data_IF_035924035758
#
_entry.id   IF_035924035758
#
_cell.length_a   1.000
_cell.length_b   1.000
_cell.length_c   1.000
_cell.angle_alpha   90.00
_cell.angle_beta   90.00
_cell.angle_gamma   90.00
#
_symmetry.space_group_name_H-M   'P 1'
#
loop_
_entity.id
_entity.type
_entity.pdbx_description
1 polymer ?
#
# COMPACT_ATOMS: atom_id res chain seq x y z
N UNK A 1 3.42 -18.51 4.76
CA UNK A 1 3.82 -20.20 4.83
C UNK A 1 4.00 -20.85 5.99
N UNK A 2 3.08 -21.62 6.11
CA UNK A 2 3.34 -22.75 7.18
C UNK A 2 4.95 -23.19 7.01
N UNK A 3 5.57 -23.50 8.49
CA UNK A 3 6.90 -23.82 8.60
C UNK A 3 7.34 -25.04 7.94
N UNK A 4 8.07 -25.31 7.18
CA UNK A 4 8.58 -26.77 6.63
C UNK A 4 8.65 -27.94 7.69
N UNK A 5 9.39 -27.22 8.98
CA UNK A 5 10.23 -28.09 9.77
C UNK A 5 9.23 -28.00 10.81
N UNK A 6 9.61 -29.22 11.85
CA UNK A 6 8.75 -29.67 13.11
C UNK A 6 9.84 -28.94 13.85
N UNK A 7 9.70 -28.06 15.07
CA UNK A 7 10.87 -27.60 15.94
C UNK A 7 10.39 -28.53 17.22
N UNK A 8 11.66 -29.07 17.68
CA UNK A 8 11.82 -29.35 19.36
C UNK A 8 12.72 -29.15 20.09
N UNK A 9 12.58 -28.63 21.54
CA UNK A 9 13.33 -28.15 21.91
C UNK A 9 14.34 -28.83 22.65
N UNK A 10 15.74 -28.90 22.93
CA UNK A 10 16.70 -29.81 23.88
C UNK A 10 16.50 -31.27 23.48
N UNK A 11 16.31 -31.81 22.32
CA UNK A 11 16.49 -32.66 21.75
C UNK A 11 18.22 -33.51 22.14
N UNK A 12 18.67 -33.94 22.53
CA UNK A 12 20.21 -34.60 22.95
C UNK A 12 20.33 -36.12 23.52
N UNK A 13 20.29 -36.59 22.75
CA UNK A 13 20.07 -37.96 23.04
C UNK A 13 21.28 -39.11 22.42
N UNK A 14 21.74 -40.12 22.40
CA UNK A 14 22.15 -40.87 21.29
C UNK A 14 21.63 -42.34 20.81
N UNK A 15 21.91 -42.93 19.37
CA UNK A 15 21.73 -43.61 18.68
C UNK A 15 21.40 -45.03 19.55
N UNK A 16 20.30 -45.59 20.15
CA UNK A 16 20.15 -46.88 20.80
C UNK A 16 20.66 -48.13 20.05
N UNK A 17 20.43 -47.93 18.75
CA UNK A 17 21.68 -49.29 17.97
C UNK A 17 21.22 -48.70 16.50
N UNK A 18 23.11 -49.37 15.73
CA UNK A 18 24.01 -48.83 15.10
C UNK A 18 22.77 -48.96 13.60
N UNK A 19 23.06 -47.89 12.65
CA UNK A 19 21.89 -47.37 11.31
C UNK A 19 23.16 -47.75 10.02
N UNK A 20 22.94 -47.97 8.77
CA UNK A 20 23.52 -47.95 7.70
C UNK A 20 23.00 -46.90 6.88
N UNK A 21 23.99 -46.54 5.76
CA UNK A 21 23.83 -45.28 5.20
C UNK A 21 22.24 -45.25 4.56
N UNK A 22 21.79 -46.70 4.13
CA UNK A 22 20.21 -46.87 3.63
C UNK A 22 19.31 -46.82 4.66
N UNK A 23 19.53 -46.97 5.78
CA UNK A 23 18.55 -46.86 6.99
C UNK A 23 17.28 -45.91 6.85
N UNK A 24 15.95 -46.36 7.08
CA UNK A 24 14.80 -45.60 6.77
C UNK A 24 14.26 -45.08 7.71
N UNK A 25 14.77 -46.35 9.47
CA UNK A 25 14.59 -45.51 10.60
C UNK A 25 15.74 -45.84 11.55
N UNK A 26 15.61 -45.10 12.21
CA UNK A 26 16.54 -45.12 13.57
C UNK A 26 15.62 -44.75 14.97
N UNK A 27 16.28 -45.86 16.11
CA UNK A 27 15.90 -45.84 17.46
C UNK A 27 17.03 -44.91 18.22
N UNK A 28 16.42 -44.08 19.18
CA UNK A 28 16.86 -43.05 20.10
C UNK A 28 16.94 -44.01 21.22
N UNK A 29 18.13 -43.39 22.17
CA UNK A 29 17.94 -44.11 23.38
C UNK A 29 16.89 -43.46 24.02
N UNK A 30 16.38 -42.39 24.33
CA UNK A 30 15.20 -41.48 24.98
C UNK A 30 14.84 -40.94 23.79
N UNK A 31 13.16 -41.06 24.52
CA UNK A 31 12.11 -40.26 23.74
C UNK A 31 12.41 -38.70 24.49
N UNK A 32 13.12 -38.31 25.25
CA UNK A 32 12.71 -37.02 26.09
C UNK A 32 12.85 -36.05 24.96
N UNK A 33 11.85 -35.36 25.42
CA UNK A 33 11.95 -34.03 24.56
C UNK A 33 11.35 -34.11 22.61
N UNK A 34 11.13 -35.54 22.61
CA UNK A 34 10.72 -35.61 21.07
C UNK A 34 9.19 -35.10 21.12
N UNK A 35 8.29 -34.58 19.77
CA UNK A 35 7.13 -34.35 19.64
C UNK A 35 6.76 -35.37 19.56
N UNK A 36 5.37 -35.61 20.24
CA UNK A 36 4.25 -36.68 19.80
C UNK A 36 3.98 -37.24 18.64
N UNK A 37 3.97 -36.04 17.80
CA UNK A 37 3.88 -36.39 15.97
C UNK A 37 4.69 -35.49 15.31
N UNK A 38 4.98 -35.66 14.17
CA UNK A 38 5.27 -35.07 12.91
C UNK A 38 4.10 -34.77 11.83
N UNK A 39 3.76 -33.61 12.03
CA UNK A 39 2.30 -33.49 11.05
C UNK A 39 2.92 -33.59 9.45
N UNK A 40 1.58 -33.95 8.56
CA UNK A 40 1.68 -34.23 7.09
C UNK A 40 2.82 -32.88 6.61
N UNK A 41 3.58 -33.24 5.81
CA UNK A 41 4.45 -32.28 4.95
C UNK A 41 5.15 -31.62 5.72
N UNK A 42 5.99 -31.92 7.23
CA UNK A 42 7.03 -31.78 8.03
C UNK A 42 8.10 -32.79 8.30
N UNK A 43 8.79 -32.19 8.33
CA UNK A 43 10.18 -32.72 9.09
C UNK A 43 10.66 -32.54 10.24
N UNK A 44 10.91 -33.62 11.00
CA UNK A 44 11.90 -33.12 12.24
C UNK A 44 13.76 -33.51 11.77
N UNK A 45 14.09 -32.36 12.23
CA UNK A 45 15.93 -32.28 11.78
C UNK A 45 16.39 -32.70 12.96
N UNK A 46 17.59 -33.72 12.45
CA UNK A 46 18.60 -34.27 13.85
C UNK A 46 20.08 -33.89 13.19
N UNK A 47 20.54 -34.18 13.76
CA UNK A 47 22.37 -34.08 13.51
C UNK A 47 22.53 -35.02 14.15
N UNK A 48 23.39 -36.03 13.51
CA UNK A 48 23.91 -36.67 14.15
C UNK A 48 25.51 -36.89 13.97
N UNK A 49 26.19 -37.25 15.59
CA UNK A 49 27.61 -36.94 15.23
C UNK A 49 28.41 -37.80 16.17
N UNK A 50 29.33 -38.34 15.37
CA UNK A 50 30.31 -40.03 15.75
C UNK A 50 30.67 -39.17 17.68
N UNK A 51 30.92 -40.13 18.63
CA UNK A 51 30.98 -39.94 19.87
C UNK A 51 32.30 -40.31 19.77
N UNK A 52 33.00 -40.97 19.10
CA UNK A 52 34.71 -41.26 19.00
C UNK A 52 35.18 -39.89 19.02
N UNK A 53 34.69 -39.05 17.64
CA UNK A 53 35.79 -37.94 17.47
C UNK A 53 35.37 -36.95 17.28
N UNK A 54 34.47 -37.05 17.22
CA UNK A 54 32.95 -35.35 17.09
C UNK A 54 33.42 -34.92 15.75
N UNK A 55 33.97 -35.25 14.96
CA UNK A 55 34.15 -34.44 13.79
C UNK A 55 33.43 -34.93 12.59
N UNK A 56 32.41 -35.86 12.71
CA UNK A 56 31.41 -36.38 11.67
C UNK A 56 30.31 -36.09 11.99
N UNK A 57 29.60 -35.58 10.88
CA UNK A 57 28.49 -34.93 10.61
C UNK A 57 27.58 -35.01 9.84
N UNK A 58 26.28 -35.79 10.18
CA UNK A 58 25.15 -35.51 9.38
C UNK A 58 23.91 -35.39 9.84
N UNK A 59 23.33 -34.37 8.81
CA UNK A 59 21.68 -33.97 8.79
C UNK A 59 20.59 -34.63 8.09
N UNK A 60 19.95 -35.04 8.88
CA UNK A 60 18.46 -35.56 8.45
C UNK A 60 17.51 -35.01 8.84
N UNK A 61 16.27 -35.73 8.24
CA UNK A 61 15.34 -35.60 8.20
C UNK A 61 14.08 -36.32 8.46
N UNK A 62 13.50 -36.39 9.64
CA UNK A 62 12.50 -37.69 10.03
C UNK A 62 11.27 -36.79 9.37
N UNK A 63 10.28 -37.91 8.78
CA UNK A 63 8.77 -37.78 8.15
C UNK A 63 7.67 -38.13 9.53
N UNK A 64 8.27 -38.94 10.45
CA UNK A 64 7.29 -39.67 11.05
C UNK A 64 8.12 -39.85 12.50
N UNK A 65 6.96 -40.15 13.85
CA UNK A 65 7.77 -40.61 14.96
C UNK A 65 6.81 -41.38 15.60
N UNK A 66 7.39 -42.38 16.65
CA UNK A 66 6.45 -43.21 17.60
C UNK A 66 7.35 -43.66 18.40
N UNK A 67 7.16 -42.98 20.15
CA UNK A 67 8.00 -42.93 21.39
C UNK A 67 9.88 -42.43 20.49
N UNK A 68 10.56 -43.18 21.05
CA UNK A 68 11.95 -42.68 20.37
C UNK A 68 12.45 -43.29 19.41
N UNK A 69 11.81 -43.72 18.50
CA UNK A 69 11.94 -44.13 16.86
C UNK A 69 11.82 -43.18 15.96
N UNK A 70 12.70 -42.72 15.27
CA UNK A 70 12.22 -41.71 14.17
C UNK A 70 12.43 -42.85 12.63
N UNK A 71 11.33 -42.05 11.70
CA UNK A 71 10.98 -43.17 10.63
C UNK A 71 10.80 -42.48 9.37
N UNK A 72 10.81 -42.84 8.07
CA UNK A 72 10.61 -42.34 7.12
C UNK A 72 11.68 -41.23 7.10
N UNK A 73 13.08 -41.56 7.24
CA UNK A 73 14.33 -40.74 7.17
C UNK A 73 14.55 -40.15 5.97
N UNK A 74 14.87 -38.90 5.31
CA UNK A 74 16.01 -38.76 4.40
C UNK A 74 17.32 -38.27 4.73
N UNK A 75 18.15 -39.19 4.58
CA UNK A 75 19.61 -39.10 5.15
C UNK A 75 20.32 -37.96 4.12
N UNK A 76 21.39 -37.92 4.68
CA UNK A 76 22.63 -36.95 3.66
C UNK A 76 21.77 -35.26 3.61
N UNK A 77 21.34 -34.54 4.42
CA UNK A 77 20.54 -33.84 4.16
C UNK A 77 21.40 -32.36 4.48
N UNK A 78 21.53 -30.98 3.97
CA UNK A 78 21.89 -29.70 3.92
C UNK A 78 23.61 -29.92 3.88
N UNK A 79 23.97 -30.69 2.51
CA UNK A 79 25.08 -30.79 2.08
C UNK A 79 26.19 -31.52 3.11
N UNK A 80 24.90 -32.77 3.90
CA UNK A 80 25.93 -33.87 4.36
C UNK A 80 26.04 -35.04 3.25
N UNK A 81 26.51 -36.10 3.96
CA UNK A 81 26.23 -36.96 3.03
C UNK A 81 25.39 -38.61 4.50
N UNK A 82 25.07 -39.40 3.60
CA UNK A 82 24.57 -40.39 4.35
C UNK A 82 25.65 -41.28 5.11
N UNK A 83 26.11 -41.42 6.33
CA UNK A 83 27.13 -42.26 6.58
C UNK A 83 26.31 -43.47 7.81
N UNK A 84 27.40 -44.59 7.66
CA UNK A 84 27.11 -45.61 8.68
C UNK A 84 27.06 -45.05 10.42
N UNK A 85 26.51 -45.16 11.28
CA UNK A 85 26.52 -44.67 12.47
C UNK A 85 26.59 -45.81 13.60
N UNK A 86 27.08 -45.94 14.46
CA UNK A 86 27.34 -46.92 15.54
C UNK A 86 26.18 -46.49 16.77
N UNK A 87 26.11 -47.98 17.79
CA UNK A 87 25.17 -47.47 19.00
C UNK A 87 26.08 -46.43 19.76
N UNK A 88 25.83 -45.69 20.37
CA UNK A 88 25.99 -44.35 21.26
C UNK A 88 26.24 -43.01 20.52
N UNK A 89 26.72 -43.05 19.30
CA UNK A 89 26.59 -41.95 18.73
C UNK A 89 25.56 -41.15 19.12
N UNK A 90 25.82 -39.59 19.07
CA UNK A 90 25.12 -39.13 19.17
C UNK A 90 23.95 -38.37 18.40
N UNK A 91 22.98 -37.75 18.78
CA UNK A 91 21.59 -37.62 17.95
C UNK A 91 21.05 -36.08 18.72
N UNK A 92 20.97 -34.97 18.30
CA UNK A 92 20.90 -34.06 18.51
C UNK A 92 19.59 -32.85 17.98
N UNK A 93 19.08 -32.01 17.57
CA UNK A 93 18.47 -31.06 17.46
C UNK A 93 19.19 -30.10 17.87
N UNK A 94 20.36 -29.39 16.53
CA UNK A 94 20.38 -28.44 16.53
C UNK A 94 19.87 -27.44 15.34
N UNK A 95 20.83 -26.17 15.54
CA UNK A 95 19.65 -25.15 14.48
C UNK A 95 20.39 -25.44 13.36
N UNK A 96 19.86 -25.92 12.08
CA UNK A 96 20.46 -25.96 10.63
C UNK A 96 20.45 -25.00 9.91
N UNK A 97 21.57 -24.97 9.12
CA UNK A 97 21.11 -23.53 7.88
C UNK A 97 19.94 -24.27 6.82
N UNK A 98 19.58 -25.03 6.88
CA UNK A 98 17.99 -25.72 6.11
C UNK A 98 16.83 -24.66 6.60
N UNK A 99 17.10 -25.14 8.55
CA UNK A 99 15.96 -24.01 9.45
C UNK A 99 16.02 -22.65 9.18
N UNK A 100 17.32 -22.12 9.42
CA UNK A 100 17.45 -20.29 9.10
C UNK A 100 17.34 -20.19 8.48
N UNK A 101 17.27 -20.81 7.18
CA UNK A 101 17.03 -19.75 5.33
C UNK A 101 15.53 -20.20 5.34
N UNK A 102 14.59 -21.44 6.22
CA UNK A 102 13.41 -21.09 5.95
C UNK A 102 12.69 -19.79 7.28
N UNK A 103 12.87 -19.20 7.92
CA UNK A 103 12.99 -17.65 8.09
C UNK A 103 12.96 -16.50 6.87
N UNK A 104 12.04 -15.68 7.48
CA UNK A 104 12.05 -14.39 6.91
C UNK A 104 13.76 -13.90 7.03
N UNK A 105 14.33 -13.75 6.11
CA UNK A 105 15.66 -13.20 6.88
C UNK A 105 15.40 -11.64 6.28
N UNK A 106 15.72 -10.75 7.06
CA UNK A 106 15.94 -9.32 6.71
C UNK A 106 17.37 -9.01 6.55
N UNK A 107 17.94 -7.73 5.70
CA UNK A 107 19.26 -7.33 5.71
C UNK A 107 19.42 -6.37 6.73
N UNK A 108 20.94 -6.11 6.66
CA UNK A 108 20.99 -4.91 8.00
C UNK A 108 20.36 -3.55 8.25
N UNK A 109 20.49 -3.28 6.51
CA UNK A 109 18.79 -2.27 6.32
C UNK A 109 17.21 -2.58 5.92
N UNK A 110 16.85 -2.52 6.92
CA UNK A 110 15.09 -3.03 5.93
C UNK A 110 15.06 -2.20 4.63
N UNK A 111 15.68 -2.38 3.76
CA UNK A 111 15.50 -1.63 2.44
C UNK A 111 14.80 -3.33 1.70
N UNK A 112 13.66 -3.03 1.38
CA UNK A 112 12.77 -3.74 0.24
C UNK A 112 13.83 -3.50 -1.39
N UNK A 113 14.63 -3.45 -1.70
CA UNK A 113 15.38 -2.72 -2.68
C UNK A 113 14.84 -3.98 -3.62
N UNK A 114 14.00 -2.81 -5.18
CA UNK A 114 13.25 -4.01 -5.95
C UNK A 114 12.35 -4.36 -6.17
N UNK A 115 11.76 -4.66 -7.34
CA UNK A 115 9.90 -4.61 -7.49
C UNK A 115 9.46 -5.90 -6.49
N UNK A 116 9.22 -5.69 -5.18
CA UNK A 116 8.47 -7.05 -4.76
C UNK A 116 7.30 -7.06 -5.06
N UNK A 117 7.20 -8.39 -5.57
CA UNK A 117 5.51 -8.86 -5.59
C UNK A 117 4.89 -9.45 -4.29
N UNK A 118 3.87 -8.85 -4.13
CA UNK A 118 2.44 -9.06 -3.36
C UNK A 118 1.70 -9.33 -3.74
N UNK A 119 0.95 -11.00 -3.30
CA UNK A 119 0.14 -11.79 -4.35
C UNK A 119 -1.38 -11.03 -2.98
N UNK A 120 -1.47 -10.67 -2.12
CA UNK A 120 -2.39 -10.11 -1.67
C UNK A 120 -1.87 -7.82 -1.89
N UNK A 121 -3.23 -7.30 -2.13
CA UNK A 121 -2.94 -6.16 -1.76
C UNK A 121 -2.30 -5.36 -0.41
N UNK A 122 -1.70 -4.71 -0.54
CA UNK A 122 -1.04 -3.89 0.41
C UNK A 122 -1.60 -3.09 1.00
N UNK A 123 -2.33 -3.54 2.26
CA UNK A 123 -3.47 -2.40 2.81
C UNK A 123 -2.52 -1.32 3.51
N UNK A 124 -2.77 -0.22 3.13
CA UNK A 124 -1.96 1.17 3.49
C UNK A 124 -3.04 1.91 4.51
N UNK A 125 -2.70 2.09 5.89
CA UNK A 125 -3.67 3.16 6.61
C UNK A 125 -4.01 4.22 6.13
N UNK A 126 -5.11 5.10 6.66
CA UNK A 126 -5.01 6.46 6.05
C UNK A 126 -3.71 7.26 6.61
N UNK A 127 -3.65 8.15 5.35
CA UNK A 127 -2.63 9.19 5.08
C UNK A 127 -3.00 10.37 6.10
N UNK A 128 -1.90 10.49 7.34
CA UNK A 128 -2.16 11.59 8.14
C UNK A 128 -1.24 12.72 8.14
N UNK A 129 -0.24 12.36 7.69
CA UNK A 129 1.52 13.38 7.32
C UNK A 129 1.91 13.11 6.41
N UNK A 130 2.63 14.05 6.07
CA UNK A 130 3.52 14.15 4.52
C UNK A 130 4.49 13.22 5.01
N UNK A 131 4.60 12.42 3.76
CA UNK A 131 5.42 11.43 3.39
C UNK A 131 4.81 10.12 3.33
N UNK A 132 3.43 10.13 4.11
CA UNK A 132 2.45 8.68 3.95
C UNK A 132 1.86 8.42 2.55
N UNK A 133 1.96 7.33 1.91
CA UNK A 133 1.34 7.12 1.20
C UNK A 133 -0.05 6.87 1.58
N UNK A 134 -0.92 7.33 0.09
CA UNK A 134 -1.95 8.08 0.02
C UNK A 134 -3.28 7.15 -0.76
N UNK A 135 -4.76 6.17 0.02
CA UNK A 135 -5.30 5.54 -0.36
C UNK A 135 -5.78 5.95 -1.53
N UNK A 136 -5.92 5.70 -2.58
CA UNK A 136 -7.15 6.00 -3.69
C UNK A 136 -8.41 6.88 -3.22
N UNK A 137 -8.79 5.96 -2.42
CA UNK A 137 -10.14 6.71 -2.19
C UNK A 137 -10.01 8.27 -1.19
N UNK A 138 -8.96 8.45 -0.60
CA UNK A 138 -8.72 9.54 -0.09
C UNK A 138 -8.69 11.00 -1.22
N UNK A 139 -7.86 10.91 -2.34
CA UNK A 139 -7.62 11.23 -3.60
C UNK A 139 -9.23 12.40 -3.56
N UNK A 140 -10.65 11.89 -3.87
CA UNK A 140 -11.79 12.66 -3.83
C UNK A 140 -12.16 13.39 -2.44
N UNK A 141 -11.73 13.06 -1.49
CA UNK A 141 -11.95 13.56 -0.05
C UNK A 141 -10.69 14.84 -0.16
N UNK A 142 -9.53 14.70 -0.77
CA UNK A 142 -8.85 16.08 -0.96
C UNK A 142 -8.91 17.37 -1.92
N UNK A 143 -9.89 16.79 -2.79
CA UNK A 143 -10.33 17.75 -3.73
C UNK A 143 -12.02 18.08 -3.77
N UNK A 144 -12.36 18.50 -2.68
CA UNK A 144 -13.88 18.49 -2.44
C UNK A 144 -14.42 19.98 -4.23
N UNK A 145 -15.50 19.52 -4.64
CA UNK A 145 -16.55 20.16 -5.38
C UNK A 145 -17.59 19.92 -5.28
N UNK A 146 -18.19 20.58 -6.44
CA UNK A 146 -20.10 20.81 -7.31
C UNK A 146 -19.68 20.53 -8.54
N UNK A 147 -20.19 19.74 -9.30
CA UNK A 147 -19.81 19.60 -10.53
C UNK A 147 -21.19 20.29 -10.85
N UNK A 148 -22.14 20.97 -10.41
CA UNK A 148 -23.42 21.72 -11.16
C UNK A 148 -23.25 22.72 -12.40
N UNK A 149 -23.81 22.97 -13.08
CA UNK A 149 -23.54 24.10 -13.78
C UNK A 149 -23.36 25.37 -13.68
N UNK A 150 -23.33 25.69 -12.39
CA UNK A 150 -22.74 26.88 -11.36
C UNK A 150 -22.22 26.35 -10.54
N UNK A 151 -21.11 25.92 -10.23
CA UNK A 151 -20.16 24.82 -9.42
C UNK A 151 -18.94 25.43 -9.28
N UNK A 152 -18.18 24.47 -8.53
CA UNK A 152 -17.29 24.54 -7.70
C UNK A 152 -15.82 23.62 -7.46
N UNK A 153 -14.97 23.95 -7.44
CA UNK A 153 -13.70 22.93 -7.11
C UNK A 153 -12.56 23.33 -5.92
N UNK A 154 -12.36 23.00 -4.71
CA UNK A 154 -11.17 22.67 -3.97
C UNK A 154 -9.80 22.27 -4.15
N UNK A 155 -8.71 22.44 -4.21
CA UNK A 155 -7.89 22.88 -4.37
C UNK A 155 -6.84 23.18 -3.59
N UNK A 156 -5.95 21.79 -2.42
CA UNK A 156 -5.10 22.19 -1.15
C UNK A 156 -4.31 23.02 -1.28
N UNK A 157 -4.36 23.60 -0.77
CA UNK A 157 -2.76 24.45 -0.68
C UNK A 157 -2.01 25.27 0.45
N UNK A 158 -1.01 24.74 1.19
CA UNK A 158 -1.04 24.99 2.67
C UNK A 158 -0.42 26.32 2.37
N UNK A 159 -0.22 27.36 1.92
CA UNK A 159 0.04 28.53 1.50
C UNK A 159 -1.32 29.69 1.74
N UNK A 160 -2.48 28.74 1.48
CA UNK A 160 -3.75 29.51 1.79
C UNK A 160 -4.40 30.04 2.99
N UNK A 161 -4.59 30.78 3.24
CA UNK A 161 -5.26 30.66 4.94
C UNK A 161 -6.39 30.06 5.54
N UNK A 162 -7.15 29.53 4.32
CA UNK A 162 -8.32 28.38 4.73
C UNK A 162 -7.81 27.43 4.12
N UNK A 163 -6.09 26.78 3.93
CA UNK A 163 -5.89 25.90 3.46
C UNK A 163 -6.26 24.97 2.12
N UNK A 164 -7.07 26.09 1.45
CA UNK A 164 -7.39 26.20 0.03
C UNK A 164 -7.48 26.96 -1.41
N UNK A 165 -6.71 26.56 -2.42
CA UNK A 165 -7.68 27.43 -3.33
C UNK A 165 -8.86 27.01 -4.04
N UNK A 166 -9.83 28.15 -4.58
CA UNK A 166 -10.78 27.30 -4.77
C UNK A 166 -11.29 28.51 -6.46
N UNK A 167 -11.47 27.83 -7.19
CA UNK A 167 -12.06 27.55 -8.49
C UNK A 167 -13.24 27.52 -8.71
N UNK A 168 -14.76 28.17 -9.13
CA UNK A 168 -15.70 28.52 -9.54
C UNK A 168 -16.28 29.22 -10.66
N UNK A 169 -16.83 28.10 -11.21
CA UNK A 169 -17.87 28.77 -12.72
C UNK A 169 -19.22 29.03 -12.17
N UNK A 170 -20.23 29.72 -13.54
CA UNK A 170 -21.31 29.49 -13.42
C UNK A 170 -22.12 30.20 -14.39
N UNK A 171 -23.53 30.59 -14.58
CA UNK A 171 -23.81 31.08 -15.89
C UNK A 171 -24.88 31.97 -15.30
N UNK A 172 -25.25 32.77 -16.21
CA UNK A 172 -26.53 33.52 -15.96
C UNK A 172 -26.70 34.30 -17.35
N UNK A 173 -27.41 35.57 -16.81
CA UNK A 173 -27.82 36.58 -18.14
C UNK A 173 -28.12 38.10 -17.70
N UNK A 174 -27.99 38.98 -18.66
CA UNK A 174 -27.69 39.86 -18.48
C UNK A 174 -28.85 41.07 -19.45
N UNK A 175 -29.67 42.04 -19.16
CA UNK A 175 -30.30 42.65 -20.04
C UNK A 175 -29.67 44.41 -19.90
N UNK A 176 -29.55 44.22 -21.18
CA UNK A 176 -28.95 46.11 -21.46
C UNK A 176 -29.70 46.86 -22.22
N UNK A 177 -30.15 47.89 -21.65
CA UNK A 177 -31.58 48.78 -21.84
C UNK A 177 -31.21 49.55 -23.00
N UNK A 178 -29.76 49.56 -23.39
CA UNK A 178 -29.34 50.88 -24.56
C UNK A 178 -27.79 50.29 -25.20
N UNK A 179 -26.91 51.22 -26.17
CA UNK A 179 -26.03 51.34 -26.17
C UNK A 179 -25.08 51.31 -24.42
N UNK A 180 -23.50 50.58 -24.90
CA UNK A 180 -22.68 51.13 -23.51
C UNK A 180 -22.49 50.02 -22.73
N UNK A 181 -22.04 50.06 -21.61
CA UNK A 181 -21.59 48.94 -20.66
C UNK A 181 -22.80 49.29 -19.93
N UNK A 182 -23.11 47.57 -19.43
CA UNK A 182 -23.74 47.13 -18.55
C UNK A 182 -23.24 46.10 -17.96
N UNK A 183 -22.49 46.49 -16.33
CA UNK A 183 -22.80 46.04 -15.20
C UNK A 183 -23.34 44.94 -14.50
N UNK A 184 -23.49 43.53 -13.83
CA UNK A 184 -24.32 42.85 -13.43
C UNK A 184 -23.78 41.91 -12.66
N UNK A 185 -23.87 42.08 -10.86
CA UNK A 185 -23.19 41.27 -10.36
C UNK A 185 -23.90 39.83 -10.74
N UNK A 186 -22.83 38.65 -10.27
CA UNK A 186 -23.48 36.92 -10.39
C UNK A 186 -23.38 36.43 -9.36
N UNK A 187 -24.16 35.45 -8.31
CA UNK A 187 -23.66 35.14 -7.73
C UNK A 187 -22.66 33.96 -7.60
N UNK A 188 -21.76 33.62 -6.87
CA UNK A 188 -20.54 32.60 -6.62
C UNK A 188 -21.59 31.43 -6.14
N UNK A 189 -21.02 30.23 -6.68
CA UNK A 189 -21.78 29.49 -5.82
C UNK A 189 -21.33 29.22 -4.37
N UNK A 190 -19.82 29.10 -4.03
CA UNK A 190 -19.86 29.84 -2.65
C UNK A 190 -18.94 30.71 -2.44
N UNK A 191 -18.96 31.52 -1.32
CA UNK A 191 -17.57 32.43 -0.88
C UNK A 191 -16.43 31.67 -1.01
N UNK A 192 -15.84 32.88 -1.08
CA UNK A 192 -14.20 33.06 -1.07
C UNK A 192 -14.23 33.05 0.47
N UNK A 193 -13.60 32.47 0.96
CA UNK A 193 -13.46 33.08 2.72
C UNK A 193 -12.26 33.76 3.26
N UNK A 194 -11.82 34.65 1.96
CA UNK A 194 -10.07 35.54 2.58
C UNK A 194 -10.42 36.23 1.31
N UNK A 195 -10.49 35.90 -0.05
CA UNK A 195 -9.88 36.69 -1.00
C UNK A 195 -10.01 36.15 -2.66
N UNK A 196 -10.86 37.02 -3.06
CA UNK A 196 -11.53 36.85 -4.68
C UNK A 196 -9.93 37.73 -5.46
N UNK A 197 -10.07 36.37 -5.94
CA UNK A 197 -8.45 37.03 -6.87
C UNK A 197 -8.25 37.31 -8.62
N UNK A 198 -9.35 36.77 -9.53
CA UNK A 198 -9.95 37.12 -10.65
C UNK A 198 -11.04 36.58 -10.79
N UNK A 199 -11.49 37.30 -11.69
CA UNK A 199 -12.61 36.48 -12.56
C UNK A 199 -11.93 37.31 -14.08
N UNK A 200 -13.20 35.80 -14.73
CA UNK A 200 -13.46 35.82 -16.38
C UNK A 200 -14.40 35.82 -16.63
N UNK A 201 -15.13 36.15 -17.82
CA UNK A 201 -16.77 36.13 -18.38
C UNK A 201 -16.28 35.93 -20.12
N UNK A 202 -17.38 34.80 -20.67
CA UNK A 202 -17.42 34.93 -22.02
C UNK A 202 -19.23 34.56 -22.25
N UNK A 203 -19.24 34.83 -23.42
CA UNK A 203 -20.91 34.96 -23.88
C UNK A 203 -21.08 33.41 -23.92
N UNK A 204 -22.14 32.77 -23.52
CA UNK A 204 -22.57 31.05 -23.35
C UNK A 204 -23.44 31.02 -24.91
N UNK A 205 -22.75 31.08 -25.76
CA UNK A 205 -22.75 31.45 -26.99
C UNK A 205 -22.98 32.29 -28.27
N UNK A 206 -23.52 32.73 -28.73
CA UNK A 206 -23.25 34.07 -29.42
C UNK A 206 -23.13 35.47 -28.99
N UNK A 207 -22.57 36.47 -29.47
CA UNK A 207 -22.41 37.57 -29.17
C UNK A 207 -24.00 38.02 -29.06
N UNK A 208 -24.66 39.02 -28.64
CA UNK A 208 -25.78 40.25 -28.67
C UNK A 208 -25.71 40.85 -29.92
N UNK A 209 -26.10 41.07 -30.50
CA UNK A 209 -26.50 41.90 -31.87
C UNK A 209 -25.42 41.99 -32.74
N UNK A 210 -24.91 41.16 -33.42
CA UNK A 210 -24.11 41.32 -34.40
C UNK A 210 -23.02 42.01 -34.53
N UNK A 211 -22.33 42.85 -33.46
CA UNK A 211 -21.38 43.25 -33.71
C UNK A 211 -20.40 43.29 -32.31
N UNK A 212 -19.24 43.51 -32.18
CA UNK A 212 -18.61 44.27 -31.00
C UNK A 212 -18.84 43.97 -29.59
N UNK A 213 -19.72 42.89 -29.73
CA UNK A 213 -19.96 42.78 -27.95
C UNK A 213 -18.51 42.04 -27.00
N UNK A 214 -17.94 43.46 -26.02
CA UNK A 214 -17.18 42.64 -25.39
C UNK A 214 -17.90 42.55 -24.03
N UNK A 215 -17.36 41.49 -23.34
CA UNK A 215 -17.61 41.01 -22.19
C UNK A 215 -16.36 40.96 -21.11
N UNK A 216 -16.22 41.19 -20.02
CA UNK A 216 -15.39 41.39 -19.26
C UNK A 216 -15.92 40.65 -17.51
N UNK A 217 -15.18 39.82 -17.03
CA UNK A 217 -15.08 40.31 -15.72
C UNK A 217 -14.49 40.92 -14.71
N UNK A 218 -14.68 41.05 -13.27
CA UNK A 218 -13.81 41.68 -12.54
C UNK A 218 -14.20 41.16 -11.21
N UNK A 219 -13.06 40.77 -9.95
CA UNK A 219 -13.63 40.78 -8.66
C UNK A 219 -14.92 42.16 -8.26
N UNK A 220 -15.90 41.59 -7.57
CA UNK A 220 -16.67 42.03 -6.28
C UNK A 220 -16.85 42.12 -5.27
N UNK A 221 -17.08 41.12 -4.54
CA UNK A 221 -17.37 40.34 -3.54
C UNK A 221 -16.67 39.44 -3.11
N UNK A 222 -16.72 38.95 -1.88
CA UNK A 222 -16.42 37.92 -1.80
C UNK A 222 -17.18 36.39 -2.29
N UNK A 223 -18.24 36.76 -2.66
CA UNK A 223 -19.62 36.00 -2.99
C UNK A 223 -20.12 36.19 -4.59
N UNK A 224 -19.53 37.56 -5.12
CA UNK A 224 -20.03 37.80 -6.24
C UNK A 224 -18.85 38.09 -7.08
N UNK A 225 -19.66 37.80 -8.36
CA UNK A 225 -18.67 38.88 -9.78
C UNK A 225 -19.39 39.47 -10.29
N UNK A 226 -18.46 40.82 -10.71
CA UNK A 226 -19.23 41.67 -11.84
C UNK A 226 -19.12 41.47 -13.11
N UNK A 227 -19.94 41.28 -14.12
CA UNK A 227 -19.36 40.76 -15.07
C UNK A 227 -20.05 42.00 -16.17
N UNK A 228 -19.40 42.63 -17.09
CA UNK A 228 -19.80 43.54 -17.82
C UNK A 228 -19.60 43.55 -19.50
N UNK A 229 -20.91 43.87 -19.38
CA UNK A 229 -21.28 43.71 -21.43
C UNK A 229 -21.25 44.82 -22.20
N UNK A 230 -20.53 45.03 -23.15
CA UNK A 230 -20.97 46.43 -23.42
C UNK A 230 -21.63 45.65 -25.10
N UNK A 231 -23.09 46.56 -25.48
CA UNK A 231 -23.90 46.43 -26.57
C UNK A 231 -23.75 47.72 -27.01
N UNK A 232 -24.03 47.51 -28.28
CA UNK A 232 -24.71 48.59 -29.29
C UNK A 232 -25.89 49.08 -29.84
N UNK A 233 -27.10 48.27 -28.47
CA UNK A 233 -27.76 49.10 -28.63
C UNK A 233 -28.91 47.82 -27.52
N UNK A 234 -30.46 47.83 -27.09
CA UNK A 234 -30.79 47.02 -26.73
C UNK A 234 -30.49 45.44 -25.93
N UNK A 235 -30.50 45.14 -25.42
CA UNK A 235 -30.29 43.56 -25.50
C UNK A 235 -31.42 42.72 -24.33
N UNK A 236 -32.11 41.75 -24.82
CA UNK A 236 -32.55 40.89 -23.86
C UNK A 236 -32.05 39.44 -23.52
N UNK A 237 -31.50 39.37 -22.15
CA UNK A 237 -31.38 37.93 -21.79
C UNK A 237 -29.65 37.56 -22.51
N UNK A 238 -29.07 38.57 -22.59
CA UNK A 238 -27.99 37.90 -23.05
C UNK A 238 -26.80 36.28 -22.43
N UNK A 239 -26.97 35.81 -22.71
CA UNK A 239 -26.44 34.55 -21.86
C UNK A 239 -24.86 34.25 -21.71
N UNK A 240 -24.53 34.56 -20.93
CA UNK A 240 -22.81 34.63 -20.28
C UNK A 240 -22.70 33.41 -19.24
N UNK A 241 -21.52 33.41 -19.50
CA UNK A 241 -20.70 32.53 -18.50
C UNK A 241 -19.78 32.91 -17.90
N UNK A 242 -19.15 32.44 -16.56
CA UNK A 242 -18.36 33.04 -16.10
C UNK A 242 -17.18 32.09 -14.73
N UNK A 243 -16.15 32.39 -14.76
CA UNK A 243 -15.15 31.75 -13.87
C UNK A 243 -14.44 32.69 -13.35
N UNK A 244 -14.41 32.03 -11.98
CA UNK A 244 -13.48 32.86 -11.15
C UNK A 244 -12.48 31.94 -9.77
N UNK A 245 -11.55 32.68 -9.63
CA UNK A 245 -10.70 32.24 -8.88
C UNK A 245 -10.45 33.31 -7.26
N UNK A 246 -9.85 32.01 -6.05
CA UNK A 246 -9.81 33.07 -4.64
C UNK A 246 -9.25 31.63 -3.73
N UNK A 247 -9.37 32.58 -2.73
CA UNK A 247 -9.43 31.05 -1.19
C UNK A 247 -10.09 32.21 -0.06
#
# INVERSE_FOLDING_TARGET
>A
MPSLFTFANNISTTLAGAISTGATSLTLSSAANLPASIPSGKVLVITLNDAATRQQFEVIYATSISGATLSGLLRGQENTSAQAWSTGDYAYCAPTMGQMQAFGQLADANTWTGSNTFNNPVSVGTATASGHAMQFGQLPGQFPSSLTSSGWKKYPDPNSPSGYMIEQWGVGSITSLGAGNTPQPFNLPIAYPNAHLSAMAGYNGNAPGGALGAIAAQEYTLNQVLVTIYTSGAVSNAAIKYWSKGY
#
